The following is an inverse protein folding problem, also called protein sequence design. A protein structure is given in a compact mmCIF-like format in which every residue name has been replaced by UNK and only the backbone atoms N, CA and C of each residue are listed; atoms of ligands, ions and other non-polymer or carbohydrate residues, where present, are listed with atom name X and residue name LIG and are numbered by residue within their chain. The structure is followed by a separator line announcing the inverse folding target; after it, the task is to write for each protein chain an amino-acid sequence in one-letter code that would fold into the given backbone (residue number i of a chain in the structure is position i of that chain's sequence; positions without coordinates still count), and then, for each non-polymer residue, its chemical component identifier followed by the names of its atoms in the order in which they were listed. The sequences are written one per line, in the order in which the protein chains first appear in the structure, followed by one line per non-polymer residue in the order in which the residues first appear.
data_IF_564002127720
#
_entry.id   IF_564002127720
#
_cell.length_a   1.000
_cell.length_b   1.000
_cell.length_c   1.000
_cell.angle_alpha   90.00
_cell.angle_beta   90.00
_cell.angle_gamma   90.00
#
_symmetry.space_group_name_H-M   'P 1'
#
loop_
_entity.id
_entity.type
_entity.pdbx_description
1 polymer ?
#
# COMPACT_ATOMS: atom_id res chain seq x y z
N UNK A 1 31.69 -0.72 -46.06
CA UNK A 1 31.24 -2.21 -45.82
C UNK A 1 30.99 -2.22 -44.28
N UNK A 2 32.17 -1.76 -43.11
CA UNK A 2 32.53 -1.30 -41.88
C UNK A 2 31.11 -0.83 -41.36
N UNK A 3 31.09 0.69 -41.57
CA UNK A 3 29.71 1.34 -41.03
C UNK A 3 28.48 1.16 -41.16
N UNK A 4 27.77 0.17 -42.10
CA UNK A 4 26.82 -0.50 -42.22
C UNK A 4 26.55 -2.09 -40.93
N UNK A 5 28.01 -2.60 -41.14
CA UNK A 5 27.58 -3.61 -40.06
C UNK A 5 27.92 -3.28 -38.61
N UNK A 6 28.47 -1.37 -37.87
CA UNK A 6 28.03 -0.74 -37.11
C UNK A 6 26.47 -0.71 -36.66
N UNK A 7 26.46 0.45 -37.70
CA UNK A 7 24.83 0.84 -37.47
C UNK A 7 23.78 -0.39 -37.54
N UNK A 8 23.92 -1.69 -38.25
CA UNK A 8 23.43 -3.05 -37.50
C UNK A 8 23.34 -3.96 -36.26
N UNK A 9 24.39 -3.75 -35.84
CA UNK A 9 24.96 -3.77 -34.23
C UNK A 9 24.05 -2.94 -33.00
N UNK A 10 24.22 -1.34 -34.04
CA UNK A 10 23.78 -0.42 -32.78
C UNK A 10 21.85 -0.53 -32.80
N UNK A 11 21.61 -0.80 -33.91
CA UNK A 11 20.03 -1.25 -33.91
C UNK A 11 19.72 -2.62 -33.36
N UNK A 12 20.47 -3.60 -33.63
CA UNK A 12 19.85 -4.80 -32.80
C UNK A 12 20.59 -4.64 -30.67
N UNK A 13 21.18 -3.96 -30.86
CA UNK A 13 21.63 -3.82 -28.74
C UNK A 13 20.37 -2.75 -28.57
N UNK A 14 19.43 -1.93 -29.07
CA UNK A 14 18.79 -0.96 -28.60
C UNK A 14 17.48 -1.87 -28.72
N UNK A 15 17.33 -2.98 -29.87
CA UNK A 15 15.77 -3.27 -29.23
C UNK A 15 15.84 -4.51 -28.05
N UNK A 16 17.49 -4.87 -27.67
CA UNK A 16 16.85 -5.99 -26.43
C UNK A 16 16.95 -5.05 -25.57
N UNK A 17 17.16 -3.62 -24.95
CA UNK A 17 16.96 -3.04 -24.33
C UNK A 17 15.59 -3.01 -23.67
N UNK A 18 14.87 -2.75 -24.96
CA UNK A 18 13.12 -2.18 -25.14
C UNK A 18 12.38 -3.51 -24.31
N UNK A 19 12.87 -4.53 -25.17
CA UNK A 19 12.86 -6.32 -24.64
C UNK A 19 12.68 -6.20 -22.51
N UNK A 20 13.69 -5.89 -22.50
CA UNK A 20 13.85 -6.07 -20.62
C UNK A 20 12.91 -5.41 -20.22
N UNK A 21 12.33 -4.49 -20.22
CA UNK A 21 11.25 -4.15 -19.54
C UNK A 21 10.33 -4.67 -18.93
N UNK A 22 10.18 -5.28 -17.84
CA UNK A 22 8.83 -5.82 -17.32
C UNK A 22 7.20 -5.03 -17.61
N UNK A 23 6.78 -5.88 -18.83
CA UNK A 23 5.64 -5.09 -19.02
C UNK A 23 4.55 -4.67 -18.06
N UNK A 24 4.78 -4.78 -16.74
CA UNK A 24 3.47 -4.62 -15.27
C UNK A 24 4.57 -4.76 -14.76
N UNK A 25 4.37 -3.36 -13.94
CA UNK A 25 5.32 -3.18 -12.39
C UNK A 25 4.95 -4.03 -11.23
N UNK A 26 5.44 -4.69 -10.29
CA UNK A 26 5.54 -5.27 -9.34
C UNK A 26 4.50 -4.32 -8.23
N UNK A 27 3.28 -4.71 -7.63
CA UNK A 27 2.81 -3.79 -6.57
C UNK A 27 3.30 -5.03 -5.52
N UNK A 28 3.57 -4.05 -4.62
CA UNK A 28 4.29 -4.73 -3.17
C UNK A 28 3.18 -4.08 -1.66
N UNK A 29 2.05 -4.35 -1.20
CA UNK A 29 1.64 -3.66 -0.50
C UNK A 29 1.91 -4.05 1.24
N UNK A 30 2.47 -3.36 1.90
CA UNK A 30 2.81 -3.61 3.07
C UNK A 30 2.19 -2.75 4.19
N UNK A 31 1.97 -3.59 4.92
CA UNK A 31 0.73 -3.26 6.29
C UNK A 31 1.49 -3.71 7.46
N UNK A 32 1.11 -2.57 8.84
CA UNK A 32 1.56 -3.10 10.18
C UNK A 32 -0.03 -2.51 10.62
N UNK A 33 -0.19 -3.60 11.71
CA UNK A 33 -1.22 -3.66 12.81
C UNK A 33 -0.71 -2.57 13.85
N UNK A 34 -1.75 -2.05 14.26
CA UNK A 34 -1.73 -0.98 15.90
C UNK A 34 -0.44 -0.13 15.72
N UNK A 35 0.55 0.23 14.44
CA UNK A 35 1.50 1.59 13.95
C UNK A 35 0.27 2.47 14.08
N UNK A 36 0.71 3.67 15.01
CA UNK A 36 -0.12 4.94 15.18
C UNK A 36 0.75 5.85 14.09
N UNK A 37 -0.06 7.28 13.85
CA UNK A 37 0.64 7.69 12.54
C UNK A 37 1.90 8.55 13.10
N UNK A 38 1.87 9.00 14.22
CA UNK A 38 3.17 9.43 15.09
C UNK A 38 4.11 8.37 15.22
N UNK A 39 4.09 7.09 14.93
CA UNK A 39 4.85 6.15 15.18
C UNK A 39 6.53 6.38 14.10
N UNK A 40 6.04 6.35 13.01
CA UNK A 40 7.41 6.71 11.90
C UNK A 40 8.00 8.17 12.15
N UNK A 41 9.70 8.00 12.32
CA UNK A 41 10.23 9.03 12.01
C UNK A 41 9.68 10.45 11.00
N UNK A 42 9.67 9.74 10.12
CA UNK A 42 9.21 10.63 9.05
C UNK A 42 7.74 11.47 9.26
N UNK A 43 6.74 11.10 10.39
CA UNK A 43 5.45 11.81 11.12
C UNK A 43 6.18 12.68 12.19
N UNK A 44 7.57 12.37 12.79
CA UNK A 44 7.82 13.50 13.84
C UNK A 44 7.61 12.14 15.41
N UNK A 45 8.09 10.97 15.02
CA UNK A 45 8.15 9.67 15.90
C UNK A 45 9.31 9.60 16.30
N UNK A 46 9.86 9.86 17.64
CA UNK A 46 11.21 9.43 18.00
C UNK A 46 11.70 8.46 19.39
N UNK A 47 10.11 7.61 19.63
CA UNK A 47 10.42 6.67 20.08
C UNK A 47 11.16 5.37 19.93
N UNK A 48 11.01 4.78 18.06
CA UNK A 48 11.67 4.16 17.53
C UNK A 48 12.06 4.33 16.19
N UNK A 49 13.44 4.39 16.06
CA UNK A 49 14.11 4.39 14.80
C UNK A 49 13.40 3.52 13.75
N UNK A 50 13.03 4.23 12.40
CA UNK A 50 12.36 3.45 11.16
C UNK A 50 12.74 3.66 10.22
N UNK A 51 14.35 3.12 10.12
CA UNK A 51 15.17 3.92 9.20
C UNK A 51 14.68 3.32 7.57
N UNK A 52 14.07 2.09 7.07
CA UNK A 52 13.87 1.79 6.13
C UNK A 52 12.40 2.59 5.85
N UNK A 53 11.66 2.87 6.22
CA UNK A 53 10.43 3.39 6.53
C UNK A 53 10.90 4.60 5.85
N UNK A 54 11.62 5.38 6.66
CA UNK A 54 12.04 6.53 6.62
C UNK A 54 12.28 6.82 4.65
N UNK A 55 13.08 5.88 4.44
CA UNK A 55 14.10 5.77 3.13
C UNK A 55 13.17 5.69 2.37
N UNK A 56 11.75 4.44 2.29
CA UNK A 56 10.98 4.25 1.46
C UNK A 56 10.12 5.19 1.20
N UNK A 57 9.66 6.38 2.44
CA UNK A 57 9.27 7.91 1.92
C UNK A 57 9.65 9.08 1.70
N UNK A 58 11.24 9.01 1.51
CA UNK A 58 12.24 9.76 0.64
C UNK A 58 12.37 9.21 -0.99
N UNK A 59 12.54 8.12 -0.96
CA UNK A 59 12.69 7.73 -2.28
C UNK A 59 11.29 7.88 -3.36
N UNK A 60 10.20 7.51 -2.23
CA UNK A 60 8.90 7.89 -2.91
C UNK A 60 8.42 9.43 -3.04
N UNK A 61 7.17 9.36 -3.11
CA UNK A 61 6.47 10.72 -2.22
C UNK A 61 5.44 10.86 -1.39
N UNK A 62 5.49 10.72 -0.50
CA UNK A 62 5.19 11.20 0.41
C UNK A 62 3.90 11.03 1.17
N UNK A 63 2.78 10.96 1.39
CA UNK A 63 1.71 11.21 1.01
C UNK A 63 1.18 12.45 2.47
N UNK A 64 1.15 13.67 2.12
CA UNK A 64 1.16 15.20 3.62
C UNK A 64 -0.42 14.83 3.23
N UNK A 65 -1.03 14.27 2.91
CA UNK A 65 -2.81 14.08 3.68
C UNK A 65 -3.87 14.23 2.60
N UNK A 66 -3.30 13.76 1.29
CA UNK A 66 -4.46 14.01 0.65
C UNK A 66 -4.92 12.76 0.24
N UNK A 67 -5.71 12.18 0.61
CA UNK A 67 -7.58 11.75 0.73
C UNK A 67 -7.08 9.95 0.73
N UNK A 68 -5.56 9.82 1.07
CA UNK A 68 -5.40 8.02 1.52
C UNK A 68 -5.21 7.91 2.87
N UNK A 69 -5.98 8.19 4.12
CA UNK A 69 -5.65 8.17 5.17
C UNK A 69 -6.76 6.27 5.51
N UNK A 70 -5.88 5.59 4.95
CA UNK A 70 -6.33 3.76 6.10
C UNK A 70 -5.29 3.91 6.65
N UNK A 71 -5.01 4.15 7.61
CA UNK A 71 -5.30 3.64 9.51
C UNK A 71 -5.87 2.47 8.81
N UNK A 72 -5.20 1.13 8.14
CA UNK A 72 -5.44 0.26 8.10
C UNK A 72 -5.24 -0.29 9.73
N UNK A 73 -6.47 -0.94 9.92
CA UNK A 73 -6.49 -2.10 11.10
C UNK A 73 -7.09 -3.41 10.61
N UNK A 74 -7.11 -4.69 11.39
CA UNK A 74 -7.28 -5.93 10.83
C UNK A 74 -8.80 -5.15 10.31
N UNK A 75 -9.78 -4.78 10.84
CA UNK A 75 -11.03 -4.29 10.47
C UNK A 75 -11.00 -3.40 8.89
N UNK A 76 -9.92 -3.23 8.24
CA UNK A 76 -9.61 -2.91 7.09
C UNK A 76 -9.30 -3.22 6.09
N UNK A 77 -8.66 -4.26 6.29
CA UNK A 77 -8.01 -4.97 5.29
C UNK A 77 -8.97 -5.74 4.55
N UNK A 78 -10.34 -6.31 5.10
CA UNK A 78 -11.21 -6.73 3.73
C UNK A 78 -11.55 -5.77 3.05
N UNK A 79 -11.69 -4.24 3.13
CA UNK A 79 -11.70 -3.32 2.67
C UNK A 79 -10.72 -2.69 1.50
N UNK A 80 -9.59 -3.19 1.77
CA UNK A 80 -8.61 -2.82 0.81
C UNK A 80 -8.60 -3.69 0.02
N UNK A 81 -8.96 -4.68 -0.06
CA UNK A 81 -8.73 -6.57 -0.42
C UNK A 81 -10.03 -6.03 -1.71
N UNK A 82 -11.11 -5.81 -1.22
CA UNK A 82 -12.32 -6.04 -2.25
C UNK A 82 -12.76 -4.39 -2.96
N UNK A 83 -12.22 -3.34 -2.46
CA UNK A 83 -12.77 -2.10 -2.93
C UNK A 83 -14.04 -2.18 -2.98
N UNK A 84 -14.76 -2.08 -1.41
CA UNK A 84 -16.17 -2.26 -0.76
C UNK A 84 -16.28 -2.00 0.59
N UNK A 85 -16.76 -0.77 0.97
CA UNK A 85 -17.06 -0.15 2.55
C UNK A 85 -17.47 -1.73 2.93
N UNK A 86 -17.05 -0.96 4.64
CA UNK A 86 -17.49 -2.06 5.29
C UNK A 86 -18.81 -2.45 5.85
N UNK A 87 -19.47 -1.15 5.42
CA UNK A 87 -20.95 -1.04 5.44
C UNK A 87 -21.78 -2.08 3.96
N UNK A 88 -21.13 -2.10 2.87
CA UNK A 88 -21.52 -3.05 1.57
C UNK A 88 -21.46 -4.33 2.07
N UNK A 89 -19.95 -4.54 2.57
CA UNK A 89 -19.24 -5.83 3.02
C UNK A 89 -21.08 -6.76 3.99
N UNK A 90 -20.99 -5.95 4.60
CA UNK A 90 -21.79 -6.75 6.04
C UNK A 90 -23.29 -6.74 5.94
N UNK A 91 -24.04 -5.74 5.09
CA UNK A 91 -25.25 -5.58 3.93
C UNK A 91 -25.69 -4.80 4.81
N UNK A 92 -25.40 -3.76 5.43
CA UNK A 92 -26.06 -2.64 6.38
C UNK A 92 -25.53 -1.99 7.08
N UNK A 93 -25.58 -0.72 7.58
CA UNK A 93 -24.82 0.20 8.50
C UNK A 93 -24.66 -0.47 9.34
N UNK A 94 -23.37 -0.07 10.40
CA UNK A 94 -22.87 -1.08 11.57
C UNK A 94 -23.82 -0.26 12.91
N UNK A 95 -24.69 -0.32 12.94
CA UNK A 95 -25.70 0.19 13.66
C UNK A 95 -27.43 -0.63 13.45
N UNK A 96 -27.45 -1.85 14.13
CA UNK A 96 -29.02 -1.75 14.33
C UNK A 96 -29.15 -2.83 15.90
N UNK A 97 -28.18 -2.63 16.82
CA UNK A 97 -29.19 -2.75 18.22
C UNK A 97 -29.98 -1.39 18.28
N UNK A 98 -31.22 -1.74 17.68
CA UNK A 98 -32.35 -1.12 17.95
C UNK A 98 -33.16 -1.48 19.30
N UNK A 99 -32.65 -2.26 20.20
CA UNK A 99 -33.19 -2.31 21.32
C UNK A 99 -31.47 -2.69 22.12
N UNK A 100 -31.92 -2.03 23.47
CA UNK A 100 -30.65 -1.91 24.47
C UNK A 100 -30.19 -2.99 24.79
N UNK A 101 -30.63 -4.48 23.91
CA UNK A 101 -30.14 -5.87 25.44
C UNK A 101 -29.37 -6.50 24.82
N UNK A 102 -28.20 -6.88 25.12
CA UNK A 102 -27.24 -7.90 25.23
C UNK A 102 -26.78 -8.42 24.33
N UNK A 103 -25.19 -8.32 24.46
CA UNK A 103 -24.52 -8.78 23.85
C UNK A 103 -22.63 -9.57 24.01
N UNK A 104 -22.44 -8.90 25.34
CA UNK A 104 -21.24 -9.61 26.21
C UNK A 104 -21.46 -11.05 26.66
N UNK A 105 -21.28 -11.86 25.61
CA UNK A 105 -21.66 -13.64 26.23
C UNK A 105 -20.48 -13.52 26.42
N UNK A 106 -20.55 -13.46 28.32
CA UNK A 106 -19.52 -14.12 29.22
C UNK A 106 -19.35 -15.47 28.39
N UNK A 107 -18.02 -15.76 28.32
CA UNK A 107 -18.23 -17.30 28.41
C UNK A 107 -17.93 -17.84 29.61
N UNK A 108 -18.20 -18.98 29.64
CA UNK A 108 -18.01 -19.99 31.34
C UNK A 108 -16.57 -19.70 31.94
#
# INVERSE_FOLDING_TARGET
MKKGLLLSVLVCASSLLFAMKPDKPNIIMIYADDMGYGDPGIYGGDKFPTPNIDRLAKEGEPDNGSSGRVVANARSIPSLQTGRGQEERVGGPFSQAKDGRHGIQSRP
#
